data_IF_125043979633
#
_entry.id   IF_125043979633
#
_cell.length_a   1.000
_cell.length_b   1.000
_cell.length_c   1.000
_cell.angle_alpha   90.00
_cell.angle_beta   90.00
_cell.angle_gamma   90.00
#
_symmetry.space_group_name_H-M   'P 1'
#
loop_
_entity.id
_entity.type
_entity.pdbx_description
1 polymer ?
#
# COMPACT_ATOMS: atom_id res chain seq x y z
N UNK A 1 -7.27 21.84 20.96
CA UNK A 1 -6.62 21.78 22.31
C UNK A 1 -7.13 20.06 22.20
N UNK A 2 -6.24 19.37 21.38
CA UNK A 2 -6.15 18.29 22.09
C UNK A 2 -4.97 17.09 21.32
N UNK A 3 -3.69 17.64 22.26
CA UNK A 3 -2.41 17.62 22.12
C UNK A 3 -2.41 16.06 22.51
N UNK A 4 -2.13 14.71 21.42
CA UNK A 4 -1.87 13.30 22.10
C UNK A 4 -0.89 13.00 20.93
N UNK A 5 -0.22 13.69 20.48
CA UNK A 5 1.10 13.14 20.00
C UNK A 5 1.74 12.46 21.27
N UNK A 6 1.46 11.21 21.14
CA UNK A 6 2.53 10.94 21.87
C UNK A 6 4.02 10.66 21.39
N UNK A 7 4.76 10.81 22.30
CA UNK A 7 6.51 11.10 22.40
C UNK A 7 7.47 9.89 21.75
N UNK A 8 6.62 8.95 21.21
CA UNK A 8 7.65 7.70 21.45
C UNK A 8 7.26 6.76 19.77
N UNK A 9 7.88 7.94 18.90
CA UNK A 9 8.36 7.41 17.28
C UNK A 9 9.03 6.33 17.09
N UNK A 10 7.95 5.37 17.64
CA UNK A 10 8.56 4.07 16.88
C UNK A 10 7.93 3.66 15.67
N UNK A 11 9.21 3.77 14.73
CA UNK A 11 8.34 3.61 12.86
C UNK A 11 7.76 2.31 13.02
N UNK A 12 7.68 1.36 14.05
CA UNK A 12 7.33 0.08 13.47
C UNK A 12 6.09 -0.20 14.10
N UNK A 13 5.45 1.19 14.73
CA UNK A 13 4.06 0.76 15.14
C UNK A 13 2.75 1.00 14.14
N UNK A 14 1.82 0.18 14.20
CA UNK A 14 1.11 -0.21 13.49
C UNK A 14 -0.15 0.46 13.48
N UNK A 15 -0.83 1.13 12.59
CA UNK A 15 -2.33 2.00 13.06
C UNK A 15 -3.21 0.88 13.66
N UNK A 16 -3.03 -0.46 13.75
CA UNK A 16 -3.59 -1.66 14.40
C UNK A 16 -3.81 -1.63 15.71
N UNK A 17 -2.14 -0.71 15.89
CA UNK A 17 -2.07 -1.21 17.60
C UNK A 17 -2.94 -0.05 18.38
N UNK A 18 -3.22 1.20 17.76
CA UNK A 18 -4.15 2.09 18.21
C UNK A 18 -5.06 1.96 17.87
N UNK A 19 -5.83 1.73 17.02
CA UNK A 19 -7.34 1.61 16.49
C UNK A 19 -7.99 0.10 16.29
N UNK A 20 -9.53 0.45 16.99
CA UNK A 20 -10.27 -0.68 17.32
C UNK A 20 -10.24 -1.30 15.69
N UNK A 21 -10.40 -2.78 15.71
CA UNK A 21 -10.55 -3.81 14.30
C UNK A 21 -11.81 -2.79 13.61
N UNK A 22 -13.03 -2.45 14.43
CA UNK A 22 -14.37 -2.09 13.78
C UNK A 22 -13.94 -1.15 13.27
N UNK A 23 -12.93 0.06 13.13
CA UNK A 23 -12.22 1.23 12.94
C UNK A 23 -11.99 0.79 11.37
N UNK A 24 -10.90 -0.11 11.52
CA UNK A 24 -10.15 -0.72 10.41
C UNK A 24 -11.16 -1.31 9.61
N UNK A 25 -12.26 -1.47 9.31
CA UNK A 25 -13.15 -1.29 8.63
C UNK A 25 -14.29 -1.08 8.03
N UNK A 26 -14.29 0.82 8.32
CA UNK A 26 -15.19 1.34 7.89
C UNK A 26 -14.16 1.93 6.94
N UNK A 27 -15.06 2.52 5.65
CA UNK A 27 -13.89 3.50 5.17
C UNK A 27 -14.05 4.60 5.69
N UNK A 28 -12.69 5.06 5.47
CA UNK A 28 -12.39 6.69 6.09
C UNK A 28 -13.07 7.59 5.15
N UNK A 29 -14.02 8.38 6.15
CA UNK A 29 -15.02 9.71 5.86
C UNK A 29 -14.10 10.99 5.77
N UNK A 30 -13.10 11.31 6.41
CA UNK A 30 -12.37 12.43 7.07
C UNK A 30 -11.08 12.61 6.28
N UNK A 31 -10.52 13.64 5.72
CA UNK A 31 -9.70 12.99 4.63
C UNK A 31 -8.44 13.01 5.61
N UNK A 32 -7.98 13.11 7.27
CA UNK A 32 -6.69 12.84 8.42
C UNK A 32 -6.99 11.70 8.43
N UNK A 33 -8.53 10.43 8.72
CA UNK A 33 -8.45 9.14 8.46
C UNK A 33 -7.36 8.52 7.31
N UNK A 34 -8.14 8.82 6.07
CA UNK A 34 -8.17 8.36 4.97
C UNK A 34 -6.55 8.93 4.76
N UNK A 35 -5.94 9.54 5.24
CA UNK A 35 -4.22 10.00 4.47
C UNK A 35 -3.74 8.34 5.82
N UNK A 36 -3.76 8.70 6.67
CA UNK A 36 -3.43 7.69 7.96
C UNK A 36 -3.87 6.11 7.19
N UNK A 37 -4.67 6.08 6.54
CA UNK A 37 -5.11 4.72 6.49
C UNK A 37 -4.44 4.59 4.96
N UNK A 38 -4.18 5.44 4.22
CA UNK A 38 -3.04 5.51 2.60
C UNK A 38 -1.76 5.16 3.28
N UNK A 39 -1.36 5.55 3.96
CA UNK A 39 0.15 5.41 4.89
C UNK A 39 0.38 4.02 5.63
N UNK A 40 -0.57 3.76 6.55
CA UNK A 40 -0.39 2.36 7.11
C UNK A 40 -1.02 1.21 6.79
N UNK A 41 -2.12 1.29 6.06
CA UNK A 41 -2.63 0.28 5.11
C UNK A 41 -2.08 0.13 3.76
N UNK A 42 -1.97 0.78 3.11
CA UNK A 42 -2.44 0.87 1.59
C UNK A 42 -0.90 0.20 1.04
N UNK A 43 0.19 1.82 1.42
CA UNK A 43 1.24 2.05 0.74
C UNK A 43 1.92 0.64 1.22
N UNK A 44 2.33 -0.11 2.68
CA UNK A 44 3.17 -1.43 2.23
C UNK A 44 2.67 -2.26 1.96
N UNK A 45 1.21 -2.88 1.73
CA UNK A 45 1.03 -3.66 0.68
C UNK A 45 1.34 -3.53 -0.78
N UNK A 46 0.85 -2.31 -1.18
CA UNK A 46 1.29 -2.36 -2.47
C UNK A 46 3.22 -2.51 -2.60
N UNK A 47 3.69 -1.80 -1.87
CA UNK A 47 5.30 -2.05 -1.92
C UNK A 47 5.27 -3.40 -1.73
N UNK A 48 5.08 -4.51 -0.76
CA UNK A 48 5.36 -5.88 -0.72
C UNK A 48 4.76 -6.12 -1.89
N UNK A 49 3.83 -6.01 -3.01
CA UNK A 49 3.39 -6.65 -3.98
C UNK A 49 4.32 -6.66 -5.33
N UNK A 50 4.55 -5.02 -5.43
CA UNK A 50 5.57 -4.45 -6.12
C UNK A 50 6.90 -5.24 -6.14
N UNK A 51 7.83 -5.46 -4.86
CA UNK A 51 8.62 -5.73 -4.50
C UNK A 51 9.00 -7.54 -4.89
N UNK A 52 7.41 -8.23 -4.76
CA UNK A 52 7.14 -9.49 -5.73
C UNK A 52 7.53 -9.49 -7.26
N UNK A 53 7.07 -8.37 -7.74
CA UNK A 53 7.07 -8.25 -9.43
C UNK A 53 8.14 -8.00 -9.66
N UNK A 54 9.24 -7.21 -9.01
CA UNK A 54 10.49 -6.86 -8.93
C UNK A 54 11.03 -8.17 -9.23
N UNK A 55 11.51 -9.15 -8.11
CA UNK A 55 12.11 -9.74 -7.81
C UNK A 55 11.61 -11.13 -9.35
N UNK A 56 10.24 -11.29 -10.02
CA UNK A 56 10.01 -11.81 -10.85
C UNK A 56 10.71 -11.32 -12.12
N UNK A 57 10.35 -9.41 -12.17
CA UNK A 57 11.53 -9.12 -13.41
C UNK A 57 13.08 -9.43 -13.68
N UNK A 58 13.72 -9.21 -12.54
CA UNK A 58 14.99 -9.67 -12.40
C UNK A 58 15.29 -10.99 -13.42
N UNK A 59 14.59 -12.22 -12.79
CA UNK A 59 14.39 -13.40 -13.63
C UNK A 59 13.75 -13.29 -15.03
N UNK A 60 13.42 -12.48 -15.64
CA UNK A 60 13.18 -12.09 -17.11
C UNK A 60 14.64 -12.46 -18.04
N UNK A 61 14.75 -13.35 -18.91
CA UNK A 61 15.85 -13.73 -19.65
C UNK A 61 16.05 -13.04 -20.67
N UNK A 62 15.20 -12.42 -21.31
CA UNK A 62 15.55 -11.20 -22.12
C UNK A 62 15.33 -10.32 -21.72
N UNK A 63 16.90 -9.30 -21.89
CA UNK A 63 17.90 -8.65 -21.40
C UNK A 63 16.21 -6.91 -21.55
N UNK A 64 15.99 -6.32 -22.53
CA UNK A 64 15.44 -5.50 -23.14
C UNK A 64 14.05 -5.53 -22.06
N UNK A 65 13.54 -6.69 -22.05
CA UNK A 65 12.11 -6.99 -21.72
C UNK A 65 12.25 -6.95 -20.14
N UNK A 66 13.46 -7.37 -19.76
CA UNK A 66 13.52 -7.27 -17.87
C UNK A 66 13.78 -5.72 -17.57
N UNK A 67 14.93 -4.87 -18.48
CA UNK A 67 15.43 -3.63 -18.23
C UNK A 67 13.66 -2.16 -18.60
N UNK A 68 13.09 -3.52 -19.15
CA UNK A 68 11.55 -2.41 -19.49
C UNK A 68 10.62 -2.66 -17.92
N UNK A 69 10.17 -3.96 -17.76
CA UNK A 69 10.22 -4.34 -16.71
C UNK A 69 10.28 -3.96 -15.04
N UNK A 70 11.73 -3.83 -14.94
CA UNK A 70 12.22 -2.88 -13.80
C UNK A 70 12.20 -1.31 -14.08
N UNK A 71 12.49 -0.83 -14.70
CA UNK A 71 11.81 0.49 -15.40
C UNK A 71 10.69 1.17 -15.09
N UNK A 72 9.43 0.31 -15.53
CA UNK A 72 7.75 0.42 -15.45
C UNK A 72 7.95 0.26 -13.75
N UNK A 73 8.35 -0.87 -12.98
CA UNK A 73 8.40 -0.91 -11.63
C UNK A 73 8.96 0.44 -11.01
N UNK A 74 9.93 0.81 -11.31
CA UNK A 74 11.12 1.84 -10.38
C UNK A 74 10.13 3.34 -10.45
N UNK A 75 9.51 3.41 -12.47
CA UNK A 75 9.25 4.77 -12.49
C UNK A 75 7.35 4.82 -12.25
N UNK A 76 6.85 4.03 -12.43
CA UNK A 76 5.35 3.95 -11.86
C UNK A 76 4.84 3.16 -11.04
N UNK A 77 5.67 3.39 -9.52
CA UNK A 77 4.64 2.82 -8.85
C UNK A 77 4.14 3.60 -7.92
N UNK A 78 3.70 4.90 -8.63
CA UNK A 78 2.91 5.87 -8.11
C UNK A 78 1.34 5.51 -8.79
N UNK A 79 1.66 4.85 -9.48
CA UNK A 79 -0.20 4.19 -10.51
C UNK A 79 -0.42 3.26 -9.52
N UNK A 80 0.13 2.64 -8.99
CA UNK A 80 -0.20 1.03 -8.22
C UNK A 80 -0.56 1.79 -6.62
N UNK A 81 -0.04 2.65 -6.50
CA UNK A 81 0.05 3.01 -4.74
C UNK A 81 -1.41 4.14 -4.79
N UNK A 82 -2.09 4.92 -5.92
CA UNK A 82 -3.04 5.36 -6.46
C UNK A 82 -4.22 4.71 -6.57
N UNK A 83 -3.77 3.96 -7.39
CA UNK A 83 -5.09 2.88 -7.79
C UNK A 83 -5.30 2.28 -6.48
N UNK A 84 -4.82 1.38 -5.56
CA UNK A 84 -4.55 0.94 -4.44
C UNK A 84 -5.05 1.40 -3.30
N UNK A 85 -5.86 2.67 -3.18
CA UNK A 85 -6.61 3.52 -2.54
C UNK A 85 -7.76 2.98 -2.35
N UNK A 86 -8.26 2.02 -3.44
CA UNK A 86 -9.52 1.78 -3.72
C UNK A 86 -9.66 0.54 -2.99
N UNK A 87 -8.48 -0.12 -2.58
CA UNK A 87 -8.32 -0.80 -1.72
C UNK A 87 -9.37 -0.79 -0.35
N UNK A 88 -8.99 0.43 0.22
CA UNK A 88 -9.77 0.61 1.27
C UNK A 88 -11.64 0.51 1.58
N UNK A 89 -11.97 0.39 0.58
CA UNK A 89 -13.65 -0.20 -0.13
C UNK A 89 -13.69 -1.51 0.22
N UNK A 90 -12.77 -2.07 0.08
CA UNK A 90 -12.78 -3.92 -0.03
C UNK A 90 -12.86 -4.60 1.35
N UNK A 91 -12.85 -3.73 2.18
CA UNK A 91 -12.65 -4.00 3.77
C UNK A 91 -11.71 -5.16 4.14
N UNK A 92 -12.25 -6.11 4.20
CA UNK A 92 -11.78 -7.38 4.40
C UNK A 92 -10.44 -7.96 3.46
N UNK A 93 -10.99 -7.78 2.36
CA UNK A 93 -10.91 -7.83 0.75
C UNK A 93 -9.56 -7.10 0.44
N UNK A 94 -9.52 -6.16 1.72
CA UNK A 94 -8.00 -5.21 1.10
C UNK A 94 -7.01 -5.57 0.35
N UNK A 95 -6.21 -7.06 0.89
CA UNK A 95 -4.99 -7.57 0.22
C UNK A 95 -5.05 -8.12 -1.44
N UNK A 96 -6.15 -8.93 -1.24
CA UNK A 96 -6.71 -9.37 -2.69
C UNK A 96 -7.16 -8.27 -3.55
N UNK A 97 -7.27 -7.20 -3.27
CA UNK A 97 -8.10 -6.27 -4.23
C UNK A 97 -6.84 -5.56 -4.54
N UNK A 98 -5.74 -5.08 -3.42
CA UNK A 98 -4.62 -4.03 -3.89
C UNK A 98 -3.64 -5.34 -4.66
N UNK A 99 -3.54 -6.67 -4.32
CA UNK A 99 -2.85 -7.32 -5.35
C UNK A 99 -3.20 -7.55 -6.60
N UNK A 100 -4.73 -7.54 -7.00
CA UNK A 100 -5.38 -7.23 -8.46
C UNK A 100 -4.81 -6.25 -9.12
N UNK A 101 -4.29 -5.32 -8.39
CA UNK A 101 -4.27 -3.56 -8.90
C UNK A 101 -2.99 -3.29 -9.17
N UNK A 102 -2.25 -3.81 -8.74
CA UNK A 102 -0.64 -4.00 -8.14
C UNK A 102 -0.46 -5.13 -10.32
N UNK A 103 -1.14 -5.93 -9.85
CA UNK A 103 -0.53 -6.83 -11.12
C UNK A 103 -1.37 -6.18 -12.05
N UNK A 104 -2.37 -5.62 -12.48
CA UNK A 104 -2.74 -4.64 -13.54
C UNK A 104 -2.28 -3.67 -13.89
N UNK A 105 -1.75 -2.90 -13.22
CA UNK A 105 -1.23 -1.67 -13.06
C UNK A 105 0.08 -1.74 -13.56
#
# INVERSE_FOLDING_TARGET
MLMLIDQDHNPNKNIKDFLPKALLLQVPSSSTMLMLRIYYDVIPRVHKHLEFWKKKAELIPNVELRKQALLSINTKAFHCEGGSIYGLLAKQEIEQIICFIVAYQ
#
